data_IF_125766457693
#
_entry.id   IF_125766457693
#
_cell.length_a   1.000
_cell.length_b   1.000
_cell.length_c   1.000
_cell.angle_alpha   90.00
_cell.angle_beta   90.00
_cell.angle_gamma   90.00
#
_symmetry.space_group_name_H-M   'P 1'
#
loop_
_entity.id
_entity.type
_entity.pdbx_description
1 polymer ?
#
# COMPACT_ATOMS: atom_id res chain seq x y z
N UNK A 1 -23.55 13.97 1.85
CA UNK A 1 -22.49 13.81 0.59
C UNK A 1 -21.76 12.46 0.44
N UNK A 2 -22.09 12.09 -0.89
CA UNK A 2 -21.94 10.49 -1.26
C UNK A 2 -20.14 10.64 -1.32
N UNK A 3 -19.57 9.76 -0.75
CA UNK A 3 -18.12 9.63 -0.55
C UNK A 3 -17.75 8.94 -1.49
N UNK A 4 -17.37 9.67 -2.62
CA UNK A 4 -16.64 9.47 -3.60
C UNK A 4 -15.59 8.22 -3.61
N UNK A 5 -15.00 7.94 -2.82
CA UNK A 5 -13.90 7.48 -2.13
C UNK A 5 -14.28 6.17 -1.70
N UNK A 6 -15.16 5.59 -1.03
CA UNK A 6 -15.37 4.67 -0.43
C UNK A 6 -15.56 3.21 -0.88
N UNK A 7 -15.22 3.70 -2.31
CA UNK A 7 -15.08 2.37 -3.18
C UNK A 7 -13.70 2.26 -3.48
N UNK A 8 -13.02 2.95 -3.05
CA UNK A 8 -10.88 2.69 -2.73
C UNK A 8 -10.72 2.03 -2.04
N UNK A 9 -11.42 1.34 -1.01
CA UNK A 9 -11.23 0.86 0.35
C UNK A 9 -11.10 -0.57 -0.10
N UNK A 10 -9.67 -1.04 0.75
CA UNK A 10 -9.56 -2.56 0.32
C UNK A 10 -11.04 -3.19 0.40
N UNK A 11 -11.38 -3.89 1.79
CA UNK A 11 -12.85 -4.35 1.57
C UNK A 11 -13.71 -3.90 0.42
N UNK A 12 -14.10 -3.23 -0.03
CA UNK A 12 -15.51 -2.67 -0.60
C UNK A 12 -14.61 -3.18 -2.61
N UNK A 13 -13.27 -3.16 -2.89
CA UNK A 13 -12.73 -3.35 -4.02
C UNK A 13 -12.36 -4.91 -4.44
N UNK A 14 -12.04 -5.49 -3.10
CA UNK A 14 -11.36 -7.00 -2.78
C UNK A 14 -12.14 -7.74 -3.12
N UNK A 15 -13.24 -8.00 -3.27
CA UNK A 15 -14.38 -9.23 -3.49
C UNK A 15 -14.34 -9.79 -5.35
N UNK A 16 -14.57 -8.26 -5.98
CA UNK A 16 -14.14 -7.92 -7.52
C UNK A 16 -12.83 -8.28 -8.11
N UNK A 17 -11.80 -7.75 -7.50
CA UNK A 17 -10.54 -8.06 -8.02
C UNK A 17 -9.81 -8.93 -6.88
N UNK A 18 -10.24 -9.90 -6.16
CA UNK A 18 -9.78 -11.11 -5.42
C UNK A 18 -8.43 -11.73 -6.29
N UNK A 19 -8.96 -12.19 -7.53
CA UNK A 19 -8.27 -12.76 -8.49
C UNK A 19 -6.79 -12.35 -8.81
N UNK A 20 -6.89 -10.88 -8.89
CA UNK A 20 -5.37 -10.12 -9.50
C UNK A 20 -4.81 -9.66 -7.91
N UNK A 21 -5.13 -9.69 -6.50
CA UNK A 21 -4.45 -9.08 -5.33
C UNK A 21 -3.83 -10.04 -4.79
N UNK A 22 -3.70 -10.11 -3.15
CA UNK A 22 -2.79 -11.15 -2.28
C UNK A 22 -4.23 -11.48 -1.48
N UNK A 23 -4.17 -13.02 -1.42
CA UNK A 23 -4.88 -13.24 -0.29
C UNK A 23 -5.74 -12.66 0.59
N UNK A 24 -6.98 -11.71 1.26
CA UNK A 24 -6.81 -11.06 2.00
C UNK A 24 -8.18 -12.01 3.10
N UNK A 25 -8.12 -11.53 4.27
CA UNK A 25 -8.82 -11.43 5.68
C UNK A 25 -8.78 -10.11 6.12
N UNK A 26 -10.50 -10.63 6.47
CA UNK A 26 -10.86 -9.00 7.41
C UNK A 26 -11.60 -9.67 8.44
N UNK A 27 -10.86 -8.41 9.37
CA UNK A 27 -11.46 -8.06 10.89
C UNK A 27 -11.90 -7.27 11.14
N UNK A 28 -13.38 -6.84 11.45
CA UNK A 28 -14.42 -6.12 11.46
C UNK A 28 -14.11 -5.54 12.74
N UNK A 29 -13.64 -4.10 13.26
CA UNK A 29 -13.79 -3.83 14.48
C UNK A 29 -14.95 -3.29 15.46
N UNK A 30 -15.06 -3.14 16.45
CA UNK A 30 -16.14 -3.13 17.36
C UNK A 30 -15.46 -1.73 17.70
N UNK A 31 -16.69 -0.95 18.29
CA UNK A 31 -16.84 0.63 18.72
C UNK A 31 -15.31 0.60 19.67
N UNK A 32 -15.26 -0.15 20.67
CA UNK A 32 -14.51 -0.36 21.66
C UNK A 32 -13.04 -0.19 20.91
N UNK A 33 -12.99 -1.50 20.07
CA UNK A 33 -11.64 -1.38 19.74
C UNK A 33 -11.24 -0.57 18.65
N UNK A 34 -11.98 0.14 17.70
CA UNK A 34 -11.90 1.36 17.22
C UNK A 34 -11.17 2.34 17.76
N UNK A 35 -11.95 2.66 19.08
CA UNK A 35 -11.83 4.09 20.46
C UNK A 35 -9.92 3.78 20.76
N UNK A 36 -9.92 2.26 20.52
CA UNK A 36 -8.49 1.99 21.53
C UNK A 36 -7.25 2.46 20.51
N UNK A 37 -7.86 1.66 19.09
CA UNK A 37 -6.80 2.39 17.92
C UNK A 37 -6.88 3.84 17.53
N UNK A 38 -7.98 4.97 17.86
CA UNK A 38 -7.76 6.27 17.95
C UNK A 38 -7.09 6.76 19.06
N UNK A 39 -6.94 6.06 19.90
CA UNK A 39 -6.00 6.57 21.68
C UNK A 39 -4.98 6.16 21.07
N UNK A 40 -4.53 4.93 20.39
CA UNK A 40 -3.27 4.12 20.24
C UNK A 40 -2.62 3.56 21.69
N UNK A 41 -3.58 3.12 22.07
CA UNK A 41 -3.50 2.08 23.32
C UNK A 41 -3.09 0.32 22.43
N UNK A 42 -1.85 0.11 23.29
CA UNK A 42 -1.18 -0.96 22.55
C UNK A 42 -1.27 -2.12 23.96
N UNK A 43 -0.93 -3.83 23.54
CA UNK A 43 -0.78 -4.98 24.94
C UNK A 43 0.52 -3.97 25.15
N UNK A 44 1.58 -3.27 24.58
CA UNK A 44 2.88 -3.13 25.59
C UNK A 44 2.65 -1.93 26.51
N UNK A 45 1.67 -1.60 26.33
CA UNK A 45 1.13 -0.11 27.49
C UNK A 45 1.14 -0.93 29.11
N UNK A 46 1.08 -1.80 28.99
CA UNK A 46 0.71 -2.87 30.50
C UNK A 46 1.19 -3.15 31.16
N UNK A 47 1.38 -2.96 32.30
CA UNK A 47 2.71 -3.82 33.02
C UNK A 47 2.24 -5.22 33.52
N UNK A 48 3.10 -5.93 33.85
CA UNK A 48 2.55 -7.66 34.07
C UNK A 48 1.64 -8.15 35.23
N UNK A 49 1.30 -7.00 35.62
CA UNK A 49 0.18 -6.83 36.99
C UNK A 49 -0.77 -5.81 36.59
N UNK A 50 -0.91 -5.36 35.47
CA UNK A 50 -1.95 -4.35 35.13
C UNK A 50 -3.05 -5.04 34.22
N UNK A 51 -4.91 -4.65 34.24
CA UNK A 51 -5.52 -5.32 33.24
C UNK A 51 -5.50 -4.93 32.38
N UNK A 52 -5.54 -5.84 31.05
CA UNK A 52 -5.20 -5.08 29.94
C UNK A 52 -6.69 -4.57 29.37
N UNK A 53 -7.22 -3.25 28.69
CA UNK A 53 -7.87 -2.99 28.40
C UNK A 53 -9.04 -3.84 27.68
N UNK A 54 -9.76 -4.22 28.10
CA UNK A 54 -10.79 -5.90 26.96
C UNK A 54 -11.02 -5.57 26.29
N UNK A 55 -11.20 -4.38 24.98
CA UNK A 55 -11.33 -3.63 23.81
C UNK A 55 -9.74 -4.05 23.32
N UNK A 56 -8.37 -4.30 23.82
CA UNK A 56 -7.53 -4.23 22.85
C UNK A 56 -7.18 -5.75 22.96
N UNK A 57 -7.45 -6.82 24.45
CA UNK A 57 -7.29 -7.99 24.39
C UNK A 57 -8.23 -8.77 23.53
N UNK A 58 -9.81 -8.32 23.19
CA UNK A 58 -10.77 -8.71 22.13
C UNK A 58 -10.29 -8.61 20.86
N UNK A 59 -9.80 -7.31 20.57
CA UNK A 59 -9.52 -7.60 19.20
C UNK A 59 -8.42 -8.60 18.80
N UNK A 60 -6.87 -8.74 19.84
CA UNK A 60 -5.71 -9.80 19.47
C UNK A 60 -6.51 -10.92 19.74
N UNK A 61 -7.32 -11.03 20.43
CA UNK A 61 -8.01 -12.71 20.08
C UNK A 61 -9.15 -13.01 18.76
N UNK A 62 -9.28 -12.04 18.42
CA UNK A 62 -10.04 -11.46 17.02
C UNK A 62 -9.24 -11.99 15.96
N UNK A 63 -8.06 -11.54 16.17
CA UNK A 63 -6.61 -11.27 15.16
C UNK A 63 -6.33 -12.95 15.04
N UNK A 64 -6.40 -13.88 16.19
CA UNK A 64 -5.93 -15.12 16.54
C UNK A 64 -5.90 -15.83 15.17
N UNK A 65 -7.16 -16.05 14.66
CA UNK A 65 -7.74 -17.81 13.72
C UNK A 65 -7.44 -17.24 12.34
N UNK A 66 -7.39 -15.94 11.99
CA UNK A 66 -7.42 -15.41 10.90
C UNK A 66 -5.61 -15.06 10.10
N UNK A 67 -4.89 -14.50 11.44
CA UNK A 67 -3.72 -14.73 11.67
C UNK A 67 -3.19 -16.10 11.40
N UNK A 68 -3.29 -17.12 11.95
CA UNK A 68 -3.03 -18.68 11.96
C UNK A 68 -3.06 -19.06 10.85
N UNK A 69 -4.25 -18.73 9.76
CA UNK A 69 -4.42 -19.54 8.43
C UNK A 69 -3.66 -18.76 7.61
N UNK A 70 -2.60 -17.92 7.91
CA UNK A 70 -1.93 -17.32 7.00
C UNK A 70 -0.76 -18.03 7.06
N UNK A 71 0.38 -18.61 6.08
CA UNK A 71 1.39 -18.93 6.33
C UNK A 71 2.56 -18.11 6.28
N UNK A 72 3.16 -18.08 7.94
CA UNK A 72 4.35 -17.20 8.09
C UNK A 72 3.95 -16.20 8.35
N UNK A 73 4.91 -15.06 7.90
CA UNK A 73 4.63 -13.82 8.40
C UNK A 73 2.83 -12.71 8.02
N UNK A 74 2.82 -12.10 8.71
CA UNK A 74 1.56 -11.33 7.80
C UNK A 74 2.20 -9.92 8.12
N UNK A 75 0.94 -9.28 6.87
CA UNK A 75 1.32 -7.80 6.77
C UNK A 75 -0.04 -6.77 6.67
N UNK A 76 -0.31 -5.85 7.39
CA UNK A 76 -1.69 -5.37 8.20
C UNK A 76 -1.79 -4.37 7.83
N UNK A 77 -3.18 -4.00 7.32
CA UNK A 77 -3.59 -2.61 7.08
C UNK A 77 -4.92 -2.74 7.31
N UNK A 78 -5.31 -1.43 7.06
CA UNK A 78 -6.71 -0.38 7.52
C UNK A 78 -7.57 -0.71 6.03
N UNK A 79 -8.45 -0.29 6.14
CA UNK A 79 -9.76 -0.17 4.63
C UNK A 79 -9.09 0.65 3.62
N UNK A 80 -8.01 1.94 4.38
CA UNK A 80 -7.76 2.86 3.33
C UNK A 80 -6.16 2.73 3.00
N UNK A 81 -4.88 2.65 4.25
CA UNK A 81 -4.21 2.52 4.73
C UNK A 81 -3.46 1.65 5.75
N UNK A 82 -1.90 1.18 4.73
CA UNK A 82 -0.70 0.40 5.49
C UNK A 82 -0.10 1.59 6.88
N UNK A 83 0.35 1.17 7.88
CA UNK A 83 1.17 1.40 8.78
C UNK A 83 2.68 2.01 8.38
N UNK A 84 2.53 2.86 7.11
CA UNK A 84 4.13 2.86 6.34
C UNK A 84 5.45 3.27 6.88
N UNK A 85 4.03 4.51 8.21
CA UNK A 85 5.01 5.46 9.08
C UNK A 85 5.88 4.77 10.14
N UNK A 86 5.66 3.08 10.33
CA UNK A 86 6.09 2.91 11.63
C UNK A 86 7.51 2.42 11.48
N UNK A 87 8.01 2.30 12.60
CA UNK A 87 9.58 1.72 12.35
C UNK A 87 9.61 0.41 11.99
N UNK A 88 8.37 -0.35 12.22
CA UNK A 88 8.38 -1.99 11.42
C UNK A 88 8.16 -2.04 10.35
N UNK A 89 7.48 -0.56 9.33
CA UNK A 89 7.55 -0.78 8.19
C UNK A 89 9.32 -0.44 8.01
N UNK A 90 9.56 0.93 7.96
CA UNK A 90 11.12 1.04 7.82
C UNK A 90 12.39 -0.57 8.36
N UNK A 91 12.00 -1.02 9.22
CA UNK A 91 13.19 -1.85 9.36
C UNK A 91 12.63 -3.25 9.05
N UNK A 92 11.74 -3.86 8.67
CA UNK A 92 10.90 -4.85 8.92
C UNK A 92 10.23 -5.34 7.57
N UNK A 93 9.86 -3.98 6.64
CA UNK A 93 9.08 -3.93 5.54
C UNK A 93 7.80 -4.38 6.02
N UNK A 94 7.31 -3.99 7.39
CA UNK A 94 5.30 -3.90 7.89
C UNK A 94 5.16 -5.70 8.06
N UNK A 95 6.17 -6.74 7.90
CA UNK A 95 6.48 -7.98 8.68
C UNK A 95 5.81 -8.26 9.75
N UNK A 96 4.64 -8.68 10.33
CA UNK A 96 4.23 -8.95 12.00
C UNK A 96 3.79 -10.58 11.98
N UNK A 97 4.17 -10.88 13.03
CA UNK A 97 4.27 -12.14 12.90
C UNK A 97 3.46 -13.01 14.34
N UNK A 98 3.08 -11.92 15.03
CA UNK A 98 1.53 -12.18 15.87
C UNK A 98 0.34 -11.44 15.74
N UNK A 99 -0.66 -11.36 16.57
CA UNK A 99 -2.03 -10.67 16.62
C UNK A 99 -1.46 -9.57 17.54
N UNK A 100 -0.22 -9.33 18.38
CA UNK A 100 0.00 -8.60 19.82
C UNK A 100 0.48 -7.49 18.73
N UNK A 101 1.61 -8.04 18.03
CA UNK A 101 2.44 -7.14 16.97
C UNK A 101 1.64 -6.76 16.03
N UNK A 102 0.78 -7.10 15.44
CA UNK A 102 -0.02 -6.46 14.30
C UNK A 102 -0.75 -5.35 14.53
N UNK A 103 -1.45 -5.67 16.20
CA UNK A 103 -2.17 -4.59 16.79
C UNK A 103 -1.36 -3.00 17.40
N UNK A 104 -0.11 -3.79 17.70
CA UNK A 104 0.96 -2.46 18.30
C UNK A 104 1.17 -1.79 16.95
N UNK A 105 1.54 -2.06 15.88
CA UNK A 105 1.90 -1.33 14.71
C UNK A 105 0.72 -0.32 14.06
N UNK A 106 -0.65 -1.10 14.14
CA UNK A 106 -1.45 -0.76 13.40
C UNK A 106 -2.09 0.72 14.59
N UNK A 107 -1.31 0.50 15.53
CA UNK A 107 -1.23 1.84 16.77
C UNK A 107 -0.77 2.80 16.66
N UNK A 108 0.51 2.13 16.46
CA UNK A 108 1.71 3.24 16.71
C UNK A 108 1.50 4.05 14.86
N UNK A 109 0.59 3.60 14.18
CA UNK A 109 0.69 4.65 13.18
C UNK A 109 -0.06 5.58 13.11
N UNK A 110 0.87 6.59 12.99
CA UNK A 110 -0.53 8.30 13.03
C UNK A 110 -1.01 8.49 12.00
N UNK A 111 -0.67 7.39 10.52
CA UNK A 111 -1.51 7.41 9.17
C UNK A 111 -2.51 6.77 9.73
N UNK A 112 -2.51 5.41 10.42
CA UNK A 112 -3.70 4.61 11.12
C UNK A 112 -4.83 5.48 11.38
N UNK A 113 -4.36 5.96 12.77
CA UNK A 113 -4.96 6.56 13.74
C UNK A 113 -5.85 7.80 13.12
N UNK A 114 -4.92 8.84 12.27
CA UNK A 114 -5.92 9.57 11.68
C UNK A 114 -6.70 9.29 10.91
N UNK A 115 -6.59 8.32 10.02
CA UNK A 115 -8.01 7.17 9.10
C UNK A 115 -8.73 7.26 10.08
N UNK A 116 -8.55 6.64 11.20
CA UNK A 116 -9.47 5.90 12.39
C UNK A 116 -10.31 6.88 12.92
N UNK A 117 -9.84 8.38 12.90
CA UNK A 117 -10.16 9.41 13.51
C UNK A 117 -11.42 10.03 12.62
N UNK A 118 -10.87 9.95 11.34
CA UNK A 118 -11.75 10.79 10.59
C UNK A 118 -12.88 9.85 9.76
N UNK A 119 -13.19 8.39 10.28
CA UNK A 119 -14.24 7.25 10.41
C UNK A 119 -13.73 6.43 8.54
N UNK A 120 -12.53 6.10 8.66
CA UNK A 120 -12.44 5.98 7.29
C UNK A 120 -11.80 4.20 7.70
N UNK A 121 -12.11 3.90 8.67
CA UNK A 121 -11.35 2.37 9.11
C UNK A 121 -12.19 1.92 10.10
N UNK A 122 -12.67 0.52 9.47
CA UNK A 122 -13.55 -0.12 9.66
C UNK A 122 -13.43 -2.18 10.38
N UNK A 123 -12.40 -2.24 9.32
CA UNK A 123 -11.64 -3.48 8.71
C UNK A 123 -10.45 -3.37 9.30
N UNK A 124 -9.95 -4.23 9.50
CA UNK A 124 -8.04 -4.32 9.79
C UNK A 124 -8.20 -5.71 8.74
N UNK A 125 -7.24 -5.20 7.27
CA UNK A 125 -6.90 -6.38 6.51
C UNK A 125 -5.74 -6.96 6.58
N UNK A 126 -5.85 -8.59 6.73
CA UNK A 126 -4.70 -9.45 6.84
C UNK A 126 -4.44 -10.16 5.72
N UNK A 127 -3.13 -9.64 5.24
CA UNK A 127 -2.67 -10.54 3.84
C UNK A 127 -1.15 -11.63 4.04
N UNK A 128 -0.71 -12.43 3.35
CA UNK A 128 0.51 -13.24 3.69
C UNK A 128 1.74 -12.24 3.36
N UNK A 129 2.79 -11.64 4.17
CA UNK A 129 4.05 -10.60 3.86
C UNK A 129 4.48 -11.61 3.10
N UNK A 130 4.86 -10.43 2.12
CA UNK A 130 5.60 -10.75 0.51
C UNK A 130 6.72 -9.76 0.60
N UNK A 131 8.13 -10.45 0.49
CA UNK A 131 9.27 -9.52 0.81
C UNK A 131 9.27 -8.95 -1.08
N UNK A 132 9.13 -8.35 -1.17
CA UNK A 132 8.91 -7.29 -2.34
C UNK A 132 9.86 -6.99 -3.13
N UNK A 133 10.16 -7.14 -4.46
CA UNK A 133 11.49 -6.66 -5.08
C UNK A 133 11.44 -5.14 -5.76
N UNK A 134 12.21 -4.38 -5.33
CA UNK A 134 12.06 -2.53 -5.29
C UNK A 134 12.12 -2.37 -7.10
N UNK A 135 12.63 -3.25 -8.02
CA UNK A 135 12.52 -2.58 -9.36
C UNK A 135 10.92 -3.74 -9.76
N UNK A 136 9.86 -4.50 -9.26
CA UNK A 136 8.89 -4.66 -9.76
C UNK A 136 7.46 -3.98 -9.13
N UNK A 137 7.79 -3.34 -8.58
CA UNK A 137 6.56 -2.33 -7.89
C UNK A 137 6.52 -0.65 -8.88
N UNK A 138 5.31 -0.91 -9.00
CA UNK A 138 4.98 0.55 -9.94
C UNK A 138 3.63 0.57 -9.71
N UNK A 139 3.46 2.20 -9.67
CA UNK A 139 1.92 3.30 -9.63
C UNK A 139 1.79 3.30 -11.21
N UNK A 140 0.50 2.64 -10.84
CA UNK A 140 -0.53 3.00 -12.67
C UNK A 140 -1.17 4.13 -12.25
N UNK A 141 -1.38 5.21 -13.23
CA UNK A 141 -2.29 6.54 -13.36
C UNK A 141 -3.50 5.49 -14.54
N UNK A 142 -4.59 5.82 -14.61
CA UNK A 142 -5.45 4.86 -15.04
C UNK A 142 -6.46 6.62 -15.16
N UNK A 143 -6.52 6.98 -16.58
CA UNK A 143 -7.26 7.49 -16.72
C UNK A 143 -8.73 7.55 -17.80
N UNK A 144 -10.14 7.31 -17.79
CA UNK A 144 -11.05 6.83 -18.08
C UNK A 144 -11.21 5.81 -18.86
N UNK A 145 -10.73 4.72 -17.58
CA UNK A 145 -10.40 2.88 -17.67
C UNK A 145 -9.57 2.54 -18.78
N UNK A 146 -8.37 3.65 -18.82
CA UNK A 146 -6.86 3.28 -19.76
C UNK A 146 -5.99 3.86 -18.90
N UNK A 147 -4.50 3.01 -19.46
CA UNK A 147 -3.71 3.51 -18.70
C UNK A 147 -2.77 4.76 -19.26
N UNK A 148 -2.82 5.42 -18.13
CA UNK A 148 -2.37 7.03 -18.97
C UNK A 148 -0.48 6.70 -18.78
N UNK A 149 -0.32 6.38 -16.87
CA UNK A 149 1.29 6.55 -16.68
C UNK A 149 1.58 5.21 -16.21
N UNK A 150 2.88 5.35 -16.28
CA UNK A 150 3.29 3.98 -14.77
C UNK A 150 4.29 4.93 -14.64
N UNK A 151 4.82 4.88 -12.89
CA UNK A 151 5.92 5.15 -12.15
C UNK A 151 6.29 4.09 -11.80
N UNK A 152 7.87 4.11 -11.87
CA UNK A 152 8.52 3.30 -10.79
C UNK A 152 8.28 3.79 -9.25
N UNK A 153 8.00 2.72 -8.49
CA UNK A 153 7.32 2.81 -6.99
C UNK A 153 8.86 3.57 -6.18
N UNK A 154 10.05 2.53 -6.23
CA UNK A 154 11.02 3.09 -5.29
C UNK A 154 11.71 4.08 -6.11
N UNK A 155 11.93 5.49 -5.56
CA UNK A 155 12.48 6.66 -5.88
C UNK A 155 14.18 6.72 -5.91
N UNK A 156 14.95 5.84 -4.77
CA UNK A 156 15.85 6.26 -4.44
C UNK A 156 17.65 6.01 -4.97
N UNK A 157 16.98 5.34 -6.08
CA UNK A 157 17.96 5.06 -7.24
C UNK A 157 17.74 4.56 -8.43
N UNK A 158 18.85 4.92 -9.77
CA UNK A 158 17.91 4.01 -10.93
C UNK A 158 18.53 2.48 -11.59
N UNK A 159 17.53 1.86 -12.03
CA UNK A 159 17.75 0.88 -12.05
C UNK A 159 18.00 0.40 -13.33
N UNK A 160 19.14 0.40 -13.86
CA UNK A 160 19.55 0.33 -15.26
C UNK A 160 19.04 -1.03 -16.04
N UNK A 161 18.77 -2.24 -15.18
CA UNK A 161 17.70 -3.27 -16.17
C UNK A 161 16.32 -2.76 -16.11
N UNK A 162 15.69 -1.91 -15.81
CA UNK A 162 14.63 -1.59 -16.05
C UNK A 162 14.39 -1.08 -17.82
N UNK A 163 15.97 -0.25 -17.95
CA UNK A 163 15.45 0.66 -19.26
C UNK A 163 15.35 -0.45 -20.63
N UNK A 164 16.02 -1.40 -20.46
CA UNK A 164 16.02 -2.64 -20.80
C UNK A 164 14.79 -3.43 -21.38
N UNK A 165 14.14 -3.02 -20.39
CA UNK A 165 12.62 -4.17 -19.95
C UNK A 165 10.84 -2.99 -20.49
N UNK A 166 11.23 -1.55 -20.01
CA UNK A 166 10.68 -0.48 -20.31
C UNK A 166 9.30 -1.22 -20.85
N UNK A 167 9.58 -0.68 -22.27
CA UNK A 167 8.27 -0.96 -22.97
C UNK A 167 7.42 -2.39 -22.69
N UNK A 168 7.82 -3.30 -22.53
CA UNK A 168 7.61 -4.95 -21.92
C UNK A 168 6.69 -5.10 -20.87
N UNK A 169 7.01 -3.98 -19.74
CA UNK A 169 6.33 -3.48 -18.61
C UNK A 169 5.27 -3.03 -19.04
N UNK A 170 5.27 -1.55 -20.06
CA UNK A 170 4.19 -0.76 -20.36
C UNK A 170 3.18 -1.10 -21.30
N UNK A 171 3.60 -2.68 -22.31
CA UNK A 171 2.40 -3.26 -22.51
C UNK A 171 1.76 -4.07 -21.90
N UNK A 172 2.13 -5.11 -20.86
CA UNK A 172 1.88 -5.60 -19.70
C UNK A 172 0.84 -4.88 -18.99
N UNK A 173 1.11 -3.80 -18.70
CA UNK A 173 0.76 -2.54 -17.58
C UNK A 173 -0.87 -2.48 -18.18
N UNK A 174 -0.54 -1.91 -20.13
CA UNK A 174 -2.08 -1.70 -20.58
C UNK A 174 -2.81 -2.86 -20.85
N UNK A 175 -2.41 -3.91 -21.26
CA UNK A 175 -3.15 -5.14 -21.71
C UNK A 175 -3.95 -5.53 -20.35
N UNK A 176 -3.47 -5.71 -18.89
CA UNK A 176 -3.91 -5.74 -17.79
C UNK A 176 -4.83 -4.58 -17.17
N UNK A 177 -4.72 -3.58 -17.68
CA UNK A 177 -5.61 -2.16 -17.40
C UNK A 177 -6.75 -2.32 -18.04
N UNK A 178 -6.64 -2.81 -19.62
CA UNK A 178 -7.46 -2.94 -20.35
C UNK A 178 -8.81 -3.98 -19.71
N UNK A 179 -7.95 -5.73 -19.56
CA UNK A 179 -8.31 -6.17 -18.86
C UNK A 179 -9.47 -6.44 -17.81
N UNK A 180 -9.09 -5.32 -16.84
CA UNK A 180 -9.55 -5.45 -15.86
C UNK A 180 -10.60 -4.09 -15.29
N UNK A 181 -10.75 -3.24 -16.66
CA UNK A 181 -10.88 -2.24 -16.62
C UNK A 181 -12.57 -2.01 -16.01
N UNK A 182 -12.78 -3.01 -16.86
CA UNK A 182 -14.81 -3.23 -16.35
C UNK A 182 -15.25 -3.86 -14.73
N UNK A 183 -14.12 -3.98 -14.47
CA UNK A 183 -14.30 -4.88 -12.71
C UNK A 183 -14.18 -3.60 -12.22
N UNK A 184 -13.22 -1.98 -12.55
CA UNK A 184 -12.64 -1.37 -11.33
C UNK A 184 -13.79 -0.33 -10.69
N UNK A 185 -13.60 -0.47 -10.02
CA UNK A 185 -14.86 0.69 -9.04
C UNK A 185 -14.58 2.15 -9.55
N UNK A 186 -14.12 2.43 -10.19
CA UNK A 186 -13.71 3.84 -11.10
C UNK A 186 -13.09 4.02 -12.24
N UNK A 187 -13.78 4.17 -13.48
CA UNK A 187 -12.27 4.46 -14.17
C UNK A 187 -11.37 5.31 -14.14
N UNK A 188 -11.73 6.46 -13.51
CA UNK A 188 -10.44 6.95 -13.22
C UNK A 188 -9.76 7.13 -11.79
N UNK A 189 -8.37 6.30 -11.55
CA UNK A 189 -7.80 6.13 -9.99
C UNK A 189 -6.35 5.75 -10.25
N UNK A 190 -5.81 5.46 -9.35
CA UNK A 190 -4.64 5.43 -9.40
C UNK A 190 -4.23 4.00 -8.37
N UNK A 191 -3.20 3.10 -8.88
CA UNK A 191 -3.58 1.80 -8.18
C UNK A 191 -1.71 0.98 -8.55
N UNK A 192 -1.72 1.19 -7.09
CA UNK A 192 -0.10 0.27 -6.65
C UNK A 192 -0.32 -0.64 -7.37
N UNK A 193 0.53 -1.35 -8.02
CA UNK A 193 1.08 -2.96 -8.53
C UNK A 193 2.53 -3.48 -8.17
N UNK A 194 2.62 -4.69 -8.40
CA UNK A 194 3.73 -5.74 -7.64
C UNK A 194 3.74 -6.69 -9.46
N UNK A 195 4.62 -6.61 -10.14
CA UNK A 195 5.37 -7.76 -10.82
C UNK A 195 5.91 -8.82 -10.33
N UNK A 196 5.09 -9.84 -10.80
CA UNK A 196 6.03 -10.69 -9.86
C UNK A 196 6.92 -12.07 -10.69
N UNK A 197 7.66 -12.90 -10.39
CA UNK A 197 8.34 -13.50 -11.29
C UNK A 197 8.29 -13.86 -11.97
N UNK A 198 7.00 -14.80 -12.45
CA UNK A 198 6.17 -14.53 -14.00
C UNK A 198 5.63 -13.77 -14.87
N UNK A 199 5.43 -11.99 -14.55
CA UNK A 199 5.40 -11.54 -14.81
C UNK A 199 3.91 -11.60 -15.13
N UNK A 200 3.02 -11.85 -14.07
CA UNK A 200 1.70 -11.67 -13.57
C UNK A 200 1.33 -9.99 -12.67
N UNK A 201 0.52 -9.54 -13.00
CA UNK A 201 0.40 -8.41 -12.03
C UNK A 201 0.12 -8.50 -10.83
N UNK A 202 0.12 -8.07 -9.89
CA UNK A 202 -0.57 -8.14 -8.51
C UNK A 202 -1.11 -6.67 -7.79
N UNK A 203 -1.96 -6.29 -7.51
CA UNK A 203 -2.79 -5.01 -7.40
C UNK A 203 -2.25 -4.99 -5.80
N UNK A 204 -0.97 -3.76 -5.24
CA UNK A 204 -1.29 -3.74 -4.36
C UNK A 204 -2.03 -2.79 -3.38
N UNK A 205 -2.11 -1.81 -4.02
CA UNK A 205 -3.44 -0.92 -3.29
C UNK A 205 -4.41 -0.12 -4.82
N UNK A 206 -5.35 0.57 -4.45
CA UNK A 206 -5.81 1.57 -5.28
C UNK A 206 -6.15 2.63 -4.59
N UNK A 207 -5.98 4.16 -4.85
CA UNK A 207 -5.75 5.40 -4.39
C UNK A 207 -6.56 6.03 -5.29
N UNK A 208 -6.88 7.10 -4.66
CA UNK A 208 -7.59 8.19 -5.57
C UNK A 208 -6.84 8.94 -6.74
N UNK A 209 -7.50 9.81 -7.71
CA UNK A 209 -7.33 10.36 -8.29
C UNK A 209 -6.67 11.84 -8.06
N UNK A 210 -5.18 12.41 -7.71
CA UNK A 210 -5.36 13.92 -7.64
C UNK A 210 -4.58 14.02 -6.43
N UNK A 211 -4.98 15.44 -5.41
CA UNK A 211 -3.43 15.46 -4.84
C UNK A 211 -3.75 14.75 -3.21
N UNK A 212 -4.34 13.99 -3.22
CA UNK A 212 -4.57 12.98 -2.01
C UNK A 212 -3.55 12.02 -2.50
N UNK A 213 -2.77 11.82 -3.27
CA UNK A 213 -1.99 10.70 -3.82
C UNK A 213 -0.59 11.16 -4.20
N UNK A 214 0.18 10.62 -3.84
CA UNK A 214 1.66 11.51 -4.52
C UNK A 214 1.83 10.97 -5.74
N UNK A 215 2.21 11.86 -6.61
CA UNK A 215 2.51 11.32 -8.08
C UNK A 215 3.83 10.88 -8.47
N UNK A 216 4.59 10.65 -7.77
CA UNK A 216 6.42 9.97 -7.69
C UNK A 216 6.86 10.75 -9.02
N UNK A 217 7.63 9.85 -9.44
CA UNK A 217 8.19 10.42 -10.74
C UNK A 217 7.74 11.71 -11.92
N UNK A 218 6.15 11.50 -11.70
CA UNK A 218 4.93 12.34 -12.47
C UNK A 218 5.65 13.61 -11.95
N UNK A 219 6.17 14.07 -10.96
CA UNK A 219 6.56 15.13 -10.08
C UNK A 219 5.40 16.24 -9.44
N UNK A 220 4.20 16.04 -10.21
CA UNK A 220 3.46 16.87 -9.86
C UNK A 220 2.04 16.24 -10.82
N UNK A 221 0.93 16.84 -10.04
CA UNK A 221 -0.99 16.29 -11.06
C UNK A 221 -1.24 17.50 -11.55
N UNK A 222 -0.25 18.71 -11.61
CA UNK A 222 -0.72 19.89 -12.67
C UNK A 222 -0.22 19.70 -14.12
N UNK A 223 -0.13 18.44 -14.58
CA UNK A 223 0.17 18.04 -16.14
C UNK A 223 -0.89 18.32 -17.26
N UNK A 224 -0.57 17.91 -18.26
CA UNK A 224 -1.61 17.62 -19.25
C UNK A 224 -2.10 15.98 -19.31
N UNK A 225 -2.76 15.48 -18.82
CA UNK A 225 -2.99 14.18 -19.06
C UNK A 225 -4.02 13.77 -20.10
N UNK A 226 -4.42 14.38 -20.86
CA UNK A 226 -4.70 14.08 -22.18
C UNK A 226 -3.92 12.93 -22.84
N UNK A 227 -2.69 12.88 -23.00
CA UNK A 227 -2.41 12.01 -23.72
C UNK A 227 -1.00 11.51 -22.52
N UNK A 228 -0.62 10.07 -23.28
CA UNK A 228 -0.38 8.98 -22.22
C UNK A 228 1.00 9.39 -21.83
N UNK A 229 1.44 9.41 -20.76
CA UNK A 229 2.94 10.00 -20.22
C UNK A 229 3.78 8.57 -20.58
N UNK A 230 3.36 7.56 -20.47
CA UNK A 230 3.89 6.43 -20.92
C UNK A 230 4.93 6.08 -19.11
N UNK A 231 6.07 5.12 -19.46
CA UNK A 231 6.80 5.13 -17.90
C UNK A 231 7.55 5.70 -17.24
N UNK A 232 7.47 6.04 -16.77
CA UNK A 232 8.86 6.71 -15.70
C UNK A 232 9.87 6.55 -14.88
N UNK A 233 10.91 6.26 -15.13
CA UNK A 233 11.81 5.20 -14.49
C UNK A 233 12.88 6.67 -13.95
N UNK A 234 13.25 5.78 -12.36
CA UNK A 234 14.87 7.25 -11.96
C UNK A 234 15.52 7.04 -13.02
N UNK A 235 16.10 8.72 -13.27
CA UNK A 235 17.06 9.19 -14.32
C UNK A 235 18.99 8.20 -13.51
N UNK A 236 19.23 8.14 -14.67
CA UNK A 236 21.35 7.28 -14.19
C UNK A 236 21.75 8.65 -13.52
N UNK A 237 22.61 8.10 -12.57
CA UNK A 237 22.65 9.33 -11.59
C UNK A 237 23.57 10.63 -12.50
N UNK A 238 23.79 11.26 -12.34
CA UNK A 238 24.61 12.39 -13.42
C UNK A 238 26.09 12.65 -12.82
N UNK A 239 27.09 11.95 -13.45
CA UNK A 239 28.61 12.00 -13.10
C UNK A 239 29.18 13.40 -13.39
N UNK A 240 29.46 13.91 -12.04
CA UNK A 240 29.90 15.42 -12.41
C UNK A 240 31.34 14.88 -12.14
N UNK A 241 32.12 15.73 -13.17
CA UNK A 241 33.70 15.05 -13.67
C UNK A 241 34.05 16.63 -13.28
N UNK A 242 35.19 16.49 -12.41
CA UNK A 242 36.07 18.01 -12.54
C UNK A 242 36.89 17.38 -11.51
N UNK A 243 38.24 18.40 -11.63
CA UNK A 243 39.20 18.02 -10.39
C UNK A 243 38.89 18.69 -8.94
N UNK A 244 38.60 17.62 -8.52
CA UNK A 244 38.05 18.15 -6.87
C UNK A 244 38.97 18.57 -5.89
N UNK A 245 39.55 19.94 -6.32
CA UNK A 245 40.74 20.38 -5.19
C UNK A 245 40.82 20.40 -3.71
N UNK A 246 40.98 19.42 -3.18
CA UNK A 246 40.36 19.77 -1.48
C UNK A 246 41.82 19.95 -0.88
N UNK A 247 41.71 21.14 -0.88
CA UNK A 247 42.65 21.74 -0.21
C UNK A 247 42.63 21.83 1.78
N UNK A 248 43.17 21.05 2.13
CA UNK A 248 43.23 20.51 3.80
C UNK A 248 43.91 22.00 4.44
#
# INVERSE_FOLDING_TARGET
>A
MEKKEDFLRTPVWYPVLAGYTFLTSFVKLRKEALAALVAGENYDDYEDDDEVNPAVEGIIEELRKPMAAIPGNCFVSVDSCAPTDTERFLNKRGAVYSPESAWKYLTLSDKVRRAARRGEVEYICLRPFRRMNRTREFRLFIRDGQLNAMSQYYLLRHFRRLEGVREKYWERAGEFVEHISWMLPLKTLVMDIYFTAGGEIMIVDLNPWGGATDPLLLRSWDRDWSKPAGIVLMDPPTRISGDVSVSF
#
